data_IF_112715793507
#
_entry.id   IF_112715793507
#
_cell.length_a   1.000
_cell.length_b   1.000
_cell.length_c   1.000
_cell.angle_alpha   90.00
_cell.angle_beta   90.00
_cell.angle_gamma   90.00
#
_symmetry.space_group_name_H-M   'P 1'
#
loop_
_entity.id
_entity.type
_entity.pdbx_description
1 polymer ?
#
# COMPACT_ATOMS: atom_id res chain seq x y z
N UNK A 1 10.07 -10.68 3.06
CA UNK A 1 8.95 -10.22 2.46
C UNK A 1 7.65 -11.07 2.53
N UNK A 2 7.68 -11.75 3.69
CA UNK A 2 6.15 -12.44 4.07
C UNK A 2 5.34 -11.45 4.57
N UNK A 3 5.36 -10.48 5.19
CA UNK A 3 4.68 -9.68 5.86
C UNK A 3 3.89 -7.81 5.10
N UNK A 4 4.92 -8.31 3.70
CA UNK A 4 4.70 -7.12 2.55
C UNK A 4 3.26 -7.99 1.60
N UNK A 5 3.34 -9.04 1.36
CA UNK A 5 2.44 -10.37 0.69
C UNK A 5 0.70 -10.15 1.56
N UNK A 6 1.18 -10.44 2.73
CA UNK A 6 -0.02 -10.24 3.90
C UNK A 6 -0.80 -8.45 3.85
N UNK A 7 -0.24 -7.71 3.91
CA UNK A 7 -0.15 -6.35 3.84
C UNK A 7 -1.29 -5.97 2.59
N UNK A 8 -0.67 -6.43 1.29
CA UNK A 8 -1.29 -6.61 -0.08
C UNK A 8 -2.57 -7.70 -0.23
N UNK A 9 -2.37 -8.33 -0.11
CA UNK A 9 -3.95 -9.40 0.67
C UNK A 9 -4.97 -8.93 1.29
N UNK A 10 -4.64 -8.33 2.29
CA UNK A 10 -5.38 -7.44 3.41
C UNK A 10 -6.08 -6.12 2.63
N UNK A 11 -5.47 -5.07 1.82
CA UNK A 11 -5.78 -4.12 1.49
C UNK A 11 -6.34 -4.58 -0.14
N UNK A 12 -6.04 -5.40 -0.48
CA UNK A 12 -7.04 -6.22 -1.86
C UNK A 12 -8.61 -6.91 -1.01
N UNK A 13 -8.35 -7.24 -0.50
CA UNK A 13 -9.77 -7.56 0.25
C UNK A 13 -11.04 -6.71 0.95
N UNK A 14 -10.03 -5.64 1.22
CA UNK A 14 -10.64 -4.28 1.69
C UNK A 14 -11.04 -3.19 0.48
N UNK A 15 -10.27 -3.51 -0.79
CA UNK A 15 -10.32 -2.56 -1.93
C UNK A 15 -11.89 -3.39 -2.40
N UNK A 16 -12.15 -4.84 -2.28
CA UNK A 16 -13.84 -5.23 -2.51
C UNK A 16 -14.76 -4.88 -1.83
N UNK A 17 -14.51 -4.12 -0.44
CA UNK A 17 -15.76 -3.32 0.40
C UNK A 17 -15.60 -1.76 0.18
N UNK A 18 -14.28 -1.37 -0.77
CA UNK A 18 -14.38 0.13 -0.44
C UNK A 18 -14.83 0.29 -2.57
N UNK A 19 -15.83 -0.68 -3.06
CA UNK A 19 -16.47 -0.19 -4.07
C UNK A 19 -17.73 0.41 -2.83
N UNK A 20 -17.29 1.66 -3.65
CA UNK A 20 -18.39 2.74 -2.80
C UNK A 20 -19.85 1.92 -3.21
N UNK A 21 -20.35 1.89 -1.57
CA UNK A 21 -21.67 0.47 -1.76
C UNK A 21 -22.46 2.20 -2.00
N UNK A 22 -23.24 1.90 -3.25
CA UNK A 22 -24.21 2.92 -3.92
C UNK A 22 -25.14 3.23 -2.93
N UNK A 23 -25.01 2.55 -1.18
CA UNK A 23 -26.13 3.50 -0.43
C UNK A 23 -25.64 4.88 -0.13
N UNK A 24 -24.93 6.07 -0.64
CA UNK A 24 -24.53 7.40 -0.37
C UNK A 24 -24.94 7.86 -1.66
N UNK A 25 -25.17 7.56 -2.65
CA UNK A 25 -24.74 8.40 -3.84
C UNK A 25 -25.55 7.55 -4.94
N UNK A 26 -27.00 6.95 -4.53
CA UNK A 26 -27.56 6.31 -5.25
C UNK A 26 -27.65 5.39 -6.37
N UNK A 27 -27.24 6.19 -7.39
CA UNK A 27 -27.03 5.26 -8.64
C UNK A 27 -25.09 4.72 -8.82
N UNK A 28 -25.36 3.09 -8.80
CA UNK A 28 -23.87 3.00 -8.61
C UNK A 28 -23.13 3.12 -10.38
N UNK A 29 -23.74 3.95 -11.37
CA UNK A 29 -23.27 3.90 -12.59
C UNK A 29 -23.24 5.34 -13.11
N UNK A 30 -23.74 6.23 -11.54
CA UNK A 30 -23.59 7.98 -12.08
C UNK A 30 -21.67 7.97 -12.33
N UNK A 31 -21.84 9.22 -13.11
CA UNK A 31 -20.07 9.57 -13.37
C UNK A 31 -19.63 9.83 -11.69
N UNK A 32 -20.17 10.28 -11.16
CA UNK A 32 -19.61 10.86 -9.60
C UNK A 32 -19.28 9.26 -8.83
N UNK A 33 -19.75 7.88 -9.02
CA UNK A 33 -19.18 6.96 -8.55
C UNK A 33 -17.56 6.40 -9.77
N UNK A 34 -17.60 6.60 -10.68
CA UNK A 34 -16.46 6.43 -11.32
C UNK A 34 -15.47 7.42 -10.88
N UNK A 35 -15.23 8.97 -10.97
CA UNK A 35 -14.83 9.74 -10.34
C UNK A 35 -14.45 9.65 -8.88
N UNK A 36 -14.98 8.66 -7.78
CA UNK A 36 -14.65 8.53 -6.85
C UNK A 36 -13.47 7.55 -6.76
N UNK A 37 -14.02 6.37 -7.65
CA UNK A 37 -13.00 4.98 -7.62
C UNK A 37 -12.07 5.30 -7.99
N UNK A 38 -11.80 6.47 -8.74
CA UNK A 38 -10.28 6.74 -9.53
C UNK A 38 -9.49 7.95 -8.55
N UNK A 39 -10.16 8.61 -7.43
CA UNK A 39 -10.13 9.07 -6.27
C UNK A 39 -9.20 8.66 -5.10
N UNK A 40 -9.75 7.02 -4.92
CA UNK A 40 -9.22 6.52 -3.64
C UNK A 40 -8.29 5.76 -4.66
N UNK A 41 -8.12 5.31 -5.36
CA UNK A 41 -7.10 4.34 -5.92
C UNK A 41 -6.00 5.56 -6.16
N UNK A 42 -5.99 6.42 -6.26
CA UNK A 42 -5.05 7.64 -6.51
C UNK A 42 -4.26 7.75 -4.80
N UNK A 43 -5.10 7.94 -3.70
CA UNK A 43 -5.21 7.83 -2.27
C UNK A 43 -4.13 6.97 -1.56
N UNK A 44 -4.86 5.83 -2.14
CA UNK A 44 -4.22 4.30 -1.78
C UNK A 44 -2.68 4.40 -2.54
N UNK A 45 -2.31 4.97 -3.89
CA UNK A 45 -1.36 4.59 -4.19
C UNK A 45 -0.09 5.52 -3.85
N UNK A 46 -0.70 6.99 -3.43
CA UNK A 46 0.29 7.93 -2.59
C UNK A 46 0.89 7.22 -1.60
N UNK A 47 -0.27 6.69 -0.36
CA UNK A 47 -0.15 6.17 0.89
C UNK A 47 0.83 5.15 0.46
N UNK A 48 0.26 4.13 0.04
CA UNK A 48 1.12 3.03 0.06
C UNK A 48 2.44 3.31 -0.96
N UNK A 49 2.97 3.95 -1.55
CA UNK A 49 3.85 4.70 -2.25
C UNK A 49 5.24 5.25 -1.23
N UNK A 50 4.75 6.42 -0.18
CA UNK A 50 5.12 6.97 0.64
C UNK A 50 6.12 5.86 1.77
N UNK A 51 4.78 5.23 2.29
CA UNK A 51 5.04 3.97 3.23
C UNK A 51 6.29 3.32 2.88
N UNK A 52 6.06 2.83 1.32
CA UNK A 52 7.19 2.14 1.12
C UNK A 52 8.31 2.05 0.75
N UNK A 53 8.60 3.46 0.40
CA UNK A 53 9.73 4.10 -0.07
C UNK A 53 10.41 4.57 1.31
N UNK A 54 9.69 4.91 2.29
CA UNK A 54 10.57 5.09 3.89
C UNK A 54 11.17 3.74 4.37
N UNK A 55 10.86 2.94 4.32
CA UNK A 55 10.67 1.38 4.54
C UNK A 55 11.66 0.56 3.89
N UNK A 56 11.65 0.60 2.27
CA UNK A 56 13.09 0.15 2.21
C UNK A 56 14.09 1.15 1.92
N UNK A 57 14.50 2.11 2.34
CA UNK A 57 15.02 2.85 2.79
C UNK A 57 15.85 2.81 4.08
N UNK A 58 15.21 2.26 5.15
CA UNK A 58 15.10 1.65 6.31
C UNK A 58 16.24 0.45 6.25
N UNK A 59 15.47 -0.72 5.39
CA UNK A 59 15.90 -1.42 5.56
C UNK A 59 16.95 -1.90 4.32
N UNK A 60 17.33 -1.42 3.59
CA UNK A 60 19.07 -0.94 2.62
C UNK A 60 19.85 -0.78 3.71
N UNK A 61 20.22 0.28 4.56
CA UNK A 61 20.78 1.20 5.77
C UNK A 61 21.09 -0.17 6.44
N UNK A 62 20.11 -0.95 7.35
CA UNK A 62 20.10 -1.73 7.99
C UNK A 62 20.67 -3.30 7.38
N UNK A 63 20.34 -3.94 6.33
CA UNK A 63 21.38 -4.75 5.55
C UNK A 63 22.42 -4.46 5.51
N UNK A 64 23.08 -3.67 5.01
CA UNK A 64 24.47 -2.92 4.62
C UNK A 64 25.20 -3.05 6.07
N UNK A 65 24.54 -2.81 7.08
CA UNK A 65 24.81 -2.92 8.61
C UNK A 65 25.23 -4.25 8.94
N UNK A 66 24.21 -4.58 8.65
CA UNK A 66 24.29 -6.42 9.00
C UNK A 66 25.71 -7.07 8.62
N UNK A 67 26.49 -6.54 6.99
CA UNK A 67 27.23 -7.30 6.49
C UNK A 67 28.67 -6.24 6.56
N UNK A 68 28.52 -5.31 7.31
CA UNK A 68 29.14 -4.55 7.74
C UNK A 68 29.82 -4.69 9.42
N UNK A 69 29.11 -5.88 10.20
CA UNK A 69 29.02 -5.85 11.47
C UNK A 69 29.59 -7.69 11.22
N UNK A 70 29.17 -8.53 9.79
CA UNK A 70 29.69 -9.44 9.38
C UNK A 70 31.30 -9.59 9.59
N UNK A 71 32.01 -8.69 8.44
CA UNK A 71 33.01 -8.22 7.89
C UNK A 71 34.40 -8.03 9.36
N UNK A 72 33.64 -7.88 10.76
CA UNK A 72 34.00 -7.08 11.51
C UNK A 72 34.77 -8.74 12.37
N UNK A 73 34.02 -9.75 12.13
CA UNK A 73 34.02 -10.85 12.97
C UNK A 73 35.04 -12.02 12.08
N UNK A 74 36.17 -11.48 11.42
CA UNK A 74 37.38 -12.01 10.89
C UNK A 74 37.86 -11.46 11.28
#
# INVERSE_FOLDING_TARGET
MHYFKIIIIIIAFFSSLLHACGTCYGDPNSAAVDGMNWAIISLLITTGGVMSGISFSIFSIAKKAKNYNKSKEF
#
